data_IF_144394483952
#
_entry.id   IF_144394483952
#
_cell.length_a   1.000
_cell.length_b   1.000
_cell.length_c   1.000
_cell.angle_alpha   90.00
_cell.angle_beta   90.00
_cell.angle_gamma   90.00
#
_symmetry.space_group_name_H-M   'P 1'
#
loop_
_entity.id
_entity.type
_entity.pdbx_description
1 polymer ?
#
# COMPACT_ATOMS: atom_id res chain seq x y z
N UNK A 1 15.47 6.73 -28.72
CA UNK A 1 14.40 6.26 -27.69
C UNK A 1 15.08 6.83 -26.72
N UNK A 2 15.18 7.73 -25.35
CA UNK A 2 16.22 7.78 -23.89
C UNK A 2 15.36 7.09 -23.33
N UNK A 3 15.48 6.01 -22.46
CA UNK A 3 14.65 4.85 -21.58
C UNK A 3 15.29 5.18 -20.21
N UNK A 4 14.71 4.99 -19.19
CA UNK A 4 15.18 4.95 -17.87
C UNK A 4 14.15 3.49 -17.43
N UNK A 5 14.70 2.86 -16.58
CA UNK A 5 14.21 1.87 -16.19
C UNK A 5 14.05 2.32 -14.14
N UNK A 6 12.82 2.18 -13.15
CA UNK A 6 12.48 1.79 -12.39
C UNK A 6 11.84 0.40 -11.78
N UNK A 7 12.87 0.05 -10.48
CA UNK A 7 11.96 -0.78 -9.90
C UNK A 7 11.40 -0.07 -8.89
N UNK A 8 10.06 -0.03 -9.00
CA UNK A 8 8.80 0.12 -7.79
C UNK A 8 8.86 -1.07 -6.85
N UNK A 9 9.25 -0.28 -5.92
CA UNK A 9 8.71 -1.42 -4.31
C UNK A 9 7.32 -1.01 -4.40
N UNK A 10 6.74 -1.98 -2.96
CA UNK A 10 5.29 -1.80 -2.62
C UNK A 10 4.99 -0.34 -2.50
N UNK A 11 3.69 0.17 -3.65
CA UNK A 11 2.73 1.53 -2.62
C UNK A 11 2.02 1.40 -3.11
N UNK A 12 0.97 1.80 -2.66
CA UNK A 12 -0.58 1.83 -2.30
C UNK A 12 -1.02 3.44 -1.20
N UNK A 13 -2.28 3.62 -1.22
CA UNK A 13 -2.52 4.33 -0.91
C UNK A 13 -4.21 4.63 -1.92
N UNK A 14 -4.93 5.79 -1.91
CA UNK A 14 -6.21 5.76 -2.34
C UNK A 14 -6.56 5.34 -3.98
N UNK A 15 -7.67 4.46 -4.46
CA UNK A 15 -7.66 3.50 -5.44
C UNK A 15 -6.73 2.34 -5.92
N UNK A 16 -5.85 2.36 -4.80
CA UNK A 16 -5.49 1.06 -4.82
C UNK A 16 -6.74 -0.46 -5.08
N UNK A 17 -6.08 -1.27 -6.24
CA UNK A 17 -7.35 -2.16 -6.34
C UNK A 17 -7.11 -3.41 -5.16
N UNK A 18 -8.43 -4.17 -4.93
CA UNK A 18 -8.82 -4.92 -3.69
C UNK A 18 -8.05 -5.89 -3.42
N UNK A 19 -7.63 -6.34 -4.38
CA UNK A 19 -6.25 -7.94 -4.98
C UNK A 19 -5.37 -7.49 -3.71
N UNK A 20 -4.65 -6.33 -3.68
CA UNK A 20 -3.84 -6.31 -2.39
C UNK A 20 -4.24 -6.12 -1.05
N UNK A 21 -3.31 -6.73 -0.15
CA UNK A 21 -3.29 -7.19 1.11
C UNK A 21 -4.11 -5.34 2.08
N UNK A 22 -3.52 -4.71 2.19
CA UNK A 22 -4.21 -3.21 2.27
C UNK A 22 -5.08 -2.53 1.99
N UNK A 23 -5.60 -2.88 0.68
CA UNK A 23 -6.29 -2.14 0.06
C UNK A 23 -7.67 -3.36 0.42
N UNK A 24 -7.74 -4.73 0.41
CA UNK A 24 -8.81 -5.75 0.65
C UNK A 24 -8.46 -5.40 2.22
N UNK A 25 -7.70 -5.04 3.08
CA UNK A 25 -8.38 -4.68 4.57
C UNK A 25 -9.15 -3.48 4.72
N UNK A 26 -8.78 -2.68 4.28
CA UNK A 26 -9.66 -1.44 4.59
C UNK A 26 -10.75 -1.40 3.68
N UNK A 27 -10.86 -2.09 2.21
CA UNK A 27 -12.56 -2.11 2.10
C UNK A 27 -13.28 -3.50 3.21
N UNK A 28 -12.50 -4.14 3.63
CA UNK A 28 -13.77 -5.09 4.33
C UNK A 28 -13.94 -4.36 5.88
N UNK A 29 -12.44 -3.32 6.23
CA UNK A 29 -13.18 -2.94 7.42
C UNK A 29 -14.31 -1.89 7.17
N UNK A 30 -14.00 -0.57 6.10
CA UNK A 30 -15.46 -0.06 6.24
C UNK A 30 -16.63 -0.67 5.45
N UNK A 31 -16.65 -1.94 5.10
CA UNK A 31 -18.05 -2.68 4.92
C UNK A 31 -18.49 -2.91 6.47
N UNK A 32 -17.40 -3.72 7.54
CA UNK A 32 -17.82 -3.83 8.42
C UNK A 32 -18.60 -2.40 9.02
N UNK A 33 -17.75 -1.30 9.07
CA UNK A 33 -18.11 -0.03 9.60
C UNK A 33 -19.56 0.45 9.09
N UNK A 34 -19.79 0.35 7.93
CA UNK A 34 -21.43 0.17 7.32
C UNK A 34 -22.45 -1.09 7.29
N UNK A 35 -21.88 -2.10 8.45
CA UNK A 35 -22.75 -2.77 8.66
C UNK A 35 -23.32 -4.13 7.46
N UNK A 36 -22.78 -4.06 6.77
CA UNK A 36 -22.55 -5.13 5.45
C UNK A 36 -21.87 -6.34 5.54
N UNK A 37 -21.19 -6.41 6.28
CA UNK A 37 -20.69 -7.65 6.63
C UNK A 37 -20.34 -7.73 8.09
N UNK A 38 -20.13 -9.13 8.75
CA UNK A 38 -20.03 -9.74 10.15
C UNK A 38 -18.25 -8.98 10.41
N UNK A 39 -18.66 -8.17 11.60
CA UNK A 39 -16.59 -7.75 11.89
C UNK A 39 -15.84 -9.05 11.88
N UNK A 40 -15.44 -9.58 10.71
CA UNK A 40 -14.43 -10.29 10.85
C UNK A 40 -13.58 -10.18 9.62
N UNK A 41 -12.13 -10.05 9.97
CA UNK A 41 -11.43 -9.54 8.53
C UNK A 41 -10.87 -10.83 8.27
N UNK A 42 -11.24 -11.75 6.97
CA UNK A 42 -10.12 -12.68 6.10
C UNK A 42 -8.98 -12.26 5.56
N UNK A 43 -8.07 -12.55 6.16
CA UNK A 43 -6.40 -12.40 5.61
C UNK A 43 -5.48 -13.63 5.29
N UNK A 44 -4.28 -13.34 4.46
CA UNK A 44 -3.89 -14.28 4.25
C UNK A 44 -1.96 -14.39 5.30
N UNK A 45 -1.07 -14.43 4.38
CA UNK A 45 0.31 -14.46 5.10
C UNK A 45 0.36 -12.80 6.05
N UNK A 46 0.17 -12.99 7.52
CA UNK A 46 0.48 -11.56 7.67
C UNK A 46 1.86 -11.25 8.47
N UNK A 47 2.69 -12.71 8.40
CA UNK A 47 4.09 -12.22 8.94
C UNK A 47 5.34 -11.95 7.66
N UNK A 48 4.86 -11.34 6.53
CA UNK A 48 5.70 -10.76 5.88
C UNK A 48 5.80 -9.46 5.96
N UNK A 49 7.52 -8.96 5.80
CA UNK A 49 7.85 -7.80 6.19
C UNK A 49 7.78 -7.16 4.86
N UNK A 50 6.87 -5.65 4.52
CA UNK A 50 7.50 -4.77 3.14
C UNK A 50 7.51 -3.70 3.52
N UNK A 51 7.99 -2.83 2.38
CA UNK A 51 8.34 -1.57 3.07
C UNK A 51 6.76 -0.76 2.02
N UNK A 52 6.72 0.39 2.56
CA UNK A 52 5.22 1.24 1.97
C UNK A 52 5.36 2.09 1.58
N UNK A 53 5.36 2.50 0.76
CA UNK A 53 5.62 3.88 -0.46
C UNK A 53 3.70 4.67 -0.72
N UNK A 54 4.12 5.93 -0.22
CA UNK A 54 2.85 6.60 -0.76
C UNK A 54 2.66 6.21 -2.10
N UNK A 55 1.25 6.31 -2.96
CA UNK A 55 1.41 6.42 -4.17
C UNK A 55 1.52 7.73 -4.72
N UNK A 56 1.11 9.19 -4.16
CA UNK A 56 1.31 10.51 -4.81
C UNK A 56 3.37 10.54 -4.63
N UNK A 57 3.78 10.23 -3.64
CA UNK A 57 4.68 10.01 -3.72
C UNK A 57 5.82 8.91 -4.61
N UNK A 58 5.21 8.22 -5.04
CA UNK A 58 5.65 7.25 -6.21
C UNK A 58 5.59 7.85 -7.77
N UNK A 59 4.30 8.69 -7.75
CA UNK A 59 3.97 9.69 -9.24
C UNK A 59 5.04 11.01 -9.13
N UNK A 60 5.04 11.31 -7.76
CA UNK A 60 5.99 12.36 -7.42
C UNK A 60 8.03 11.93 -7.93
N UNK A 61 8.05 10.67 -7.46
CA UNK A 61 9.08 9.78 -8.32
C UNK A 61 9.54 9.89 -9.79
N UNK A 62 8.21 9.75 -10.36
CA UNK A 62 8.06 9.16 -11.78
C UNK A 62 8.25 10.69 -12.69
N UNK A 63 7.99 11.54 -11.97
CA UNK A 63 7.60 12.68 -12.64
C UNK A 63 9.53 13.34 -12.71
N UNK A 64 9.86 13.21 -11.16
CA UNK A 64 11.50 13.85 -10.88
C UNK A 64 12.52 13.06 -11.34
N UNK A 65 12.19 11.79 -12.08
CA UNK A 65 12.92 11.05 -12.91
C UNK A 65 12.92 11.43 -14.17
N UNK A 66 11.93 12.19 -14.77
CA UNK A 66 12.37 12.73 -16.51
C UNK A 66 12.34 14.17 -16.32
N UNK A 67 12.25 14.43 -15.21
CA UNK A 67 12.36 15.82 -15.38
C UNK A 67 13.94 16.88 -14.59
N UNK A 68 14.61 16.09 -13.75
CA UNK A 68 15.86 16.15 -12.48
C UNK A 68 16.82 15.43 -13.86
N UNK A 69 17.50 16.20 -14.70
CA UNK A 69 18.80 15.44 -14.85
C UNK A 69 18.53 14.30 -15.86
N UNK A 70 18.00 13.80 -16.57
CA UNK A 70 17.53 12.26 -17.24
C UNK A 70 18.54 11.92 -17.59
N UNK A 71 19.21 10.75 -17.08
CA UNK A 71 20.12 9.76 -17.66
C UNK A 71 19.93 8.16 -18.35
N UNK A 72 19.80 8.53 -19.64
CA UNK A 72 19.59 7.45 -20.85
C UNK A 72 20.31 6.02 -20.20
N UNK A 73 19.61 4.89 -19.83
CA UNK A 73 20.42 3.85 -19.70
C UNK A 73 20.33 3.44 -18.49
N UNK A 74 20.09 4.35 -17.34
CA UNK A 74 19.86 4.29 -16.02
C UNK A 74 19.00 3.55 -15.43
N UNK A 75 18.74 2.92 -14.37
CA UNK A 75 17.61 2.36 -12.92
C UNK A 75 18.23 2.77 -11.68
N UNK A 76 17.01 3.02 -11.05
CA UNK A 76 16.49 3.42 -9.90
C UNK A 76 15.38 2.20 -9.09
N UNK A 77 16.17 2.00 -8.21
CA UNK A 77 15.07 1.28 -7.19
C UNK A 77 14.56 2.55 -6.71
N UNK A 78 13.00 2.54 -6.72
CA UNK A 78 12.13 3.27 -5.94
C UNK A 78 11.33 3.10 -4.90
N UNK A 79 11.17 3.40 -3.40
CA UNK A 79 10.21 2.80 -2.53
C UNK A 79 10.07 3.52 -1.01
N UNK A 80 9.66 3.19 -0.21
CA UNK A 80 8.99 4.19 1.14
C UNK A 80 10.44 3.90 2.09
N UNK A 81 9.94 4.34 3.33
CA UNK A 81 10.76 4.04 4.05
C UNK A 81 10.38 3.42 5.38
N UNK A 82 9.04 3.11 5.24
CA UNK A 82 8.26 2.54 6.50
C UNK A 82 8.12 1.10 6.26
N UNK A 83 8.96 0.56 6.59
CA UNK A 83 9.09 -1.07 6.52
C UNK A 83 8.36 -1.63 8.39
N UNK A 84 7.25 -2.33 7.64
CA UNK A 84 6.47 -3.42 8.79
C UNK A 84 5.86 -4.61 7.86
N UNK A 85 5.63 -5.58 9.21
CA UNK A 85 5.00 -6.46 8.82
C UNK A 85 3.18 -6.80 7.60
N UNK A 86 3.23 -7.25 7.16
CA UNK A 86 1.56 -7.20 7.34
C UNK A 86 0.63 -7.22 8.47
N UNK A 87 0.65 -7.79 9.06
CA UNK A 87 0.18 -7.97 10.37
C UNK A 87 0.09 -6.56 11.01
N UNK A 88 1.24 -5.82 11.38
CA UNK A 88 1.18 -4.31 11.77
C UNK A 88 0.50 -3.64 11.03
N UNK A 89 0.69 -3.49 10.13
CA UNK A 89 -0.34 -2.38 8.86
C UNK A 89 -1.52 -2.84 9.43
N UNK A 90 -2.04 -3.97 9.30
CA UNK A 90 -3.30 -4.61 9.50
C UNK A 90 -3.84 -4.04 10.87
N UNK A 91 -3.26 -4.32 11.87
CA UNK A 91 -3.24 -3.77 13.43
C UNK A 91 -3.65 -2.26 13.03
N UNK A 92 -2.76 -1.66 12.23
CA UNK A 92 -3.01 0.05 12.48
C UNK A 92 -4.40 0.38 11.99
N UNK A 93 -4.45 -0.55 11.05
CA UNK A 93 -6.04 -0.08 9.84
C UNK A 93 -6.82 -0.37 11.01
N UNK A 94 -6.93 -1.39 11.78
CA UNK A 94 -8.01 -2.08 12.96
C UNK A 94 -8.05 -0.30 13.95
N UNK A 95 -7.21 -0.06 14.41
CA UNK A 95 -7.06 1.16 15.23
C UNK A 95 -7.65 2.28 15.22
N UNK A 96 -7.25 2.71 13.63
CA UNK A 96 -8.63 3.67 13.11
C UNK A 96 -9.55 3.72 12.66
N UNK A 97 -10.39 2.03 13.12
CA UNK A 97 -11.64 1.86 12.69
C UNK A 97 -12.67 2.67 13.71
N UNK A 98 -13.73 2.84 12.86
CA UNK A 98 -14.67 3.20 14.26
C UNK A 98 -15.51 1.52 15.06
N UNK A 99 -15.30 0.62 14.20
CA UNK A 99 -15.85 -0.40 14.44
C UNK A 99 -15.14 -1.59 15.96
N UNK A 100 -15.73 -1.98 16.88
CA UNK A 100 -15.02 -2.60 17.94
C UNK A 100 -14.83 -3.96 17.79
N UNK A 101 -14.56 -4.88 17.99
CA UNK A 101 -13.97 -5.83 18.24
C UNK A 101 -14.05 -6.73 17.04
N UNK A 102 -12.91 -6.55 16.11
CA UNK A 102 -13.03 -7.41 14.81
C UNK A 102 -12.22 -7.97 14.98
N UNK A 103 -12.81 -9.31 14.26
CA UNK A 103 -11.91 -10.62 14.60
C UNK A 103 -11.06 -10.78 13.32
N UNK A 104 -9.69 -11.21 13.04
CA UNK A 104 -8.72 -11.96 12.00
C UNK A 104 -8.64 -13.18 12.15
N UNK A 105 -9.41 -13.53 11.14
CA UNK A 105 -9.19 -14.93 10.27
C UNK A 105 -8.58 -15.24 9.36
N UNK A 106 -7.28 -16.54 9.06
CA UNK A 106 -6.56 -16.34 8.24
C UNK A 106 -7.58 -18.08 6.77
N UNK A 107 -7.67 -17.18 6.15
CA UNK A 107 -8.09 -17.71 4.96
C UNK A 107 -7.51 -18.30 3.75
N UNK A 108 -7.35 -19.86 3.99
CA UNK A 108 -6.09 -20.35 3.09
C UNK A 108 -6.39 -20.31 1.70
N UNK A 109 -7.71 -19.63 0.81
CA UNK A 109 -7.27 -18.98 -0.47
C UNK A 109 -6.95 -17.77 -0.47
N UNK A 110 -5.97 -17.11 0.40
CA UNK A 110 -5.43 -15.71 0.10
C UNK A 110 -4.10 -16.59 0.27
N UNK A 111 -3.88 -17.51 1.06
CA UNK A 111 -2.31 -17.29 0.80
C UNK A 111 -1.83 -18.04 -0.43
N UNK A 112 -0.48 -17.67 -0.70
CA UNK A 112 0.22 -17.75 -1.48
C UNK A 112 1.44 -18.83 -1.55
N UNK A 113 1.27 -20.11 -2.87
CA UNK A 113 2.40 -20.77 -2.64
C UNK A 113 3.72 -20.29 -2.14
N UNK A 114 4.03 -19.04 -2.67
CA UNK A 114 5.57 -18.56 -2.89
C UNK A 114 5.06 -16.95 -2.18
N UNK A 115 5.58 -16.61 -1.38
CA UNK A 115 5.79 -15.10 -1.40
C UNK A 115 7.09 -14.75 -0.74
N UNK A 116 7.28 -13.88 -0.80
CA UNK A 116 8.89 -12.89 -0.70
C UNK A 116 8.70 -12.23 1.14
N UNK A 117 9.44 -13.02 1.89
CA UNK A 117 9.51 -12.42 3.18
C UNK A 117 9.85 -11.10 3.60
N UNK A 118 10.80 -10.73 2.74
CA UNK A 118 11.81 -9.36 3.17
C UNK A 118 11.41 -8.70 1.66
N UNK A 119 11.12 -7.73 1.64
CA UNK A 119 10.76 -6.46 0.22
C UNK A 119 11.62 -4.91 0.89
N UNK A 120 12.56 -5.15 1.22
CA UNK A 120 13.40 -3.41 1.92
C UNK A 120 14.01 -3.09 0.39
N UNK A 121 13.61 -1.99 -0.34
CA UNK A 121 14.46 -1.25 -1.69
C UNK A 121 15.76 -0.50 -0.72
N UNK A 122 16.44 -0.76 -1.34
CA UNK A 122 17.82 0.58 -1.44
C UNK A 122 17.21 1.77 -2.16
N UNK A 123 17.52 2.87 -1.64
CA UNK A 123 16.63 3.75 -2.63
C UNK A 123 17.51 5.00 -2.68
N UNK A 124 19.27 4.92 -1.70
CA UNK A 124 19.91 6.06 -2.18
C UNK A 124 20.02 6.33 -3.19
N UNK A 125 20.61 5.63 -4.30
CA UNK A 125 20.81 6.11 -6.05
C UNK A 125 20.08 7.12 -6.44
N UNK A 126 18.59 6.94 -6.15
CA UNK A 126 17.66 7.48 -6.76
C UNK A 126 17.48 8.83 -6.07
N UNK A 127 17.83 8.76 -4.41
CA UNK A 127 17.33 9.86 -3.43
C UNK A 127 18.52 10.81 -3.58
N UNK A 128 19.98 10.53 -4.04
CA UNK A 128 20.88 11.15 -4.66
C UNK A 128 21.40 11.65 -5.63
N UNK A 129 20.69 11.39 -6.86
CA UNK A 129 20.66 11.87 -8.49
C UNK A 129 19.29 12.90 -8.21
N UNK A 130 18.14 12.77 -7.61
CA UNK A 130 17.35 13.43 -7.71
C UNK A 130 16.86 14.59 -6.59
N UNK A 131 17.26 14.21 -5.67
CA UNK A 131 17.03 14.99 -4.30
C UNK A 131 15.58 14.27 -3.60
N UNK A 132 15.18 13.39 -4.43
CA UNK A 132 13.75 12.74 -3.78
C UNK A 132 13.81 12.63 -3.02
N UNK A 133 12.53 12.75 -1.80
CA UNK A 133 12.02 12.07 -0.54
C UNK A 133 10.77 11.78 -0.52
N UNK A 134 10.28 10.11 0.20
CA UNK A 134 9.04 10.27 0.43
C UNK A 134 8.59 11.38 1.39
N UNK A 135 7.20 12.03 1.41
CA UNK A 135 6.94 13.34 1.85
C UNK A 135 5.41 12.55 2.93
N UNK A 136 4.82 11.58 2.56
CA UNK A 136 3.35 11.19 3.06
C UNK A 136 4.41 10.30 3.88
N UNK A 137 3.47 9.86 5.09
CA UNK A 137 3.79 9.06 6.26
C UNK A 137 2.85 8.23 5.55
N UNK A 138 3.43 6.93 6.55
CA UNK A 138 2.88 5.37 6.43
C UNK A 138 1.34 5.63 6.73
N UNK A 139 1.12 6.62 7.88
CA UNK A 139 0.05 6.55 9.10
C UNK A 139 -1.05 7.36 7.98
N UNK A 140 -0.53 8.17 7.60
CA UNK A 140 -1.50 9.35 6.36
C UNK A 140 -1.66 8.74 5.74
N UNK A 141 -1.00 7.54 4.65
CA UNK A 141 -1.28 6.90 3.42
C UNK A 141 -2.38 6.00 3.61
N UNK A 142 -2.21 5.21 5.01
CA UNK A 142 -3.45 4.13 5.52
C UNK A 142 -4.63 4.88 5.98
N UNK A 143 -4.90 6.06 6.52
CA UNK A 143 -5.92 6.85 6.74
C UNK A 143 -6.72 7.16 5.45
N UNK A 144 -6.01 8.01 4.26
CA UNK A 144 -6.99 8.19 3.68
C UNK A 144 -7.25 6.77 2.59
N UNK A 145 -6.30 5.41 2.47
CA UNK A 145 -6.75 4.28 1.70
C UNK A 145 -8.40 3.83 2.64
N UNK A 146 -8.30 3.81 4.09
CA UNK A 146 -9.26 3.13 4.35
C UNK A 146 -10.86 4.59 4.28
N UNK A 147 -9.98 6.07 3.84
CA UNK A 147 -11.26 6.94 4.11
C UNK A 147 -11.84 6.75 2.53
N UNK A 148 -11.13 6.42 1.23
CA UNK A 148 -10.98 6.06 0.19
C UNK A 148 -12.15 4.97 0.02
N UNK A 149 -12.22 4.19 0.77
CA UNK A 149 -13.18 2.76 1.07
C UNK A 149 -14.26 2.94 1.63
N UNK A 150 -14.34 3.75 2.29
CA UNK A 150 -15.45 4.50 3.19
C UNK A 150 -16.45 4.92 2.22
N UNK A 151 -15.61 5.93 1.61
CA UNK A 151 -16.25 6.58 0.28
C UNK A 151 -16.70 5.85 -0.43
N UNK A 152 -16.14 4.85 -0.80
CA UNK A 152 -16.58 3.58 -2.01
C UNK A 152 -17.83 3.09 -1.74
N UNK A 153 -17.83 2.69 -0.33
CA UNK A 153 -19.11 1.56 0.46
C UNK A 153 -20.17 2.22 0.07
N UNK A 154 -20.08 3.98 0.55
CA UNK A 154 -20.96 4.35 0.92
C UNK A 154 -22.05 5.25 0.00
N UNK A 155 -20.88 4.84 -1.04
CA UNK A 155 -21.72 5.30 -2.63
C UNK A 155 -22.17 3.96 -3.38
N UNK A 156 -22.16 2.57 -2.87
CA UNK A 156 -22.22 1.79 -3.28
C UNK A 156 -21.84 1.34 -4.28
N UNK A 157 -20.63 1.70 -4.89
CA UNK A 157 -19.21 1.53 -5.83
C UNK A 157 -17.90 0.25 -5.77
N UNK A 158 -18.55 -0.31 -4.19
CA UNK A 158 -17.72 -1.10 -3.87
C UNK A 158 -17.44 -2.36 -4.64
N UNK A 159 -18.48 -2.64 -5.45
CA UNK A 159 -18.67 -3.82 -5.90
C UNK A 159 -17.90 -4.12 -6.96
N UNK A 160 -17.68 -2.70 -7.93
CA UNK A 160 -16.84 -2.54 -9.28
C UNK A 160 -15.21 -2.89 -8.96
N UNK A 161 -14.77 -3.17 -9.80
CA UNK A 161 -12.96 -3.87 -10.28
C UNK A 161 -12.46 -2.98 -11.30
#
# INVERSE_FOLDING_TARGET
MKVMTTRMFTHTGPRRGDVFAESSFAKQIAMIEANLIPPTIKVGNLDSLRTFLDVRDAVRAYYMLVTVKPIAGEYYNIGGTHSCKIGDMLNHLISISTSKNIKVVVDKERLRPIDADLQIPDTTKFQSHTGWNPEISFEKTMEDLLNFWREKVSSGNYLDR
#
